data_IF_416482827667
#
_entry.id   IF_416482827667
#
_cell.length_a   1.000
_cell.length_b   1.000
_cell.length_c   1.000
_cell.angle_alpha   90.00
_cell.angle_beta   90.00
_cell.angle_gamma   90.00
#
_symmetry.space_group_name_H-M   'P 1'
#
loop_
_entity.id
_entity.type
_entity.pdbx_description
1 polymer ?
#
# COMPACT_ATOMS: atom_id res chain seq x y z
N UNK A 1 -6.06 21.61 -4.69
CA UNK A 1 -5.14 21.04 -5.93
C UNK A 1 -4.88 19.50 -5.18
N UNK A 2 -6.06 18.52 -5.94
CA UNK A 2 -6.61 17.50 -5.58
C UNK A 2 -4.89 16.83 -5.82
N UNK A 3 -4.71 15.94 -4.44
CA UNK A 3 -3.54 15.11 -4.37
C UNK A 3 -3.46 14.35 -5.98
N UNK A 4 -2.24 14.39 -6.88
CA UNK A 4 -2.01 13.39 -7.60
C UNK A 4 -1.95 12.26 -7.30
N UNK A 5 -2.80 11.00 -8.03
CA UNK A 5 -2.55 9.62 -8.03
C UNK A 5 -0.78 9.43 -8.07
N UNK A 6 0.24 8.85 -7.53
CA UNK A 6 1.19 8.66 -7.40
C UNK A 6 1.05 7.55 -8.43
N UNK A 7 2.15 7.78 -9.84
CA UNK A 7 2.45 6.54 -11.07
C UNK A 7 2.90 5.85 -10.53
N UNK A 8 2.60 4.06 -10.92
CA UNK A 8 3.59 3.54 -11.07
C UNK A 8 2.76 1.73 -11.18
N UNK A 9 3.41 0.79 -11.51
CA UNK A 9 3.03 -0.21 -12.10
C UNK A 9 2.51 -1.21 -10.66
N UNK A 10 1.53 -1.58 -10.50
CA UNK A 10 1.41 -2.32 -9.00
C UNK A 10 1.07 -4.11 -8.75
N UNK A 11 1.21 -4.61 -7.86
CA UNK A 11 1.24 -6.13 -7.81
C UNK A 11 0.97 -6.18 -6.67
N UNK A 12 0.52 -7.52 -6.21
CA UNK A 12 0.18 -7.76 -5.02
C UNK A 12 0.14 -9.26 -4.65
N UNK A 13 0.66 -10.00 -3.42
CA UNK A 13 0.29 -11.74 -3.32
C UNK A 13 -0.88 -11.36 -2.13
N UNK A 14 -2.08 -11.44 -2.22
CA UNK A 14 -2.85 -11.74 -1.01
C UNK A 14 -2.37 -13.05 -0.52
N UNK A 15 -2.81 -13.22 1.14
CA UNK A 15 -2.94 -13.25 2.03
C UNK A 15 -3.49 -15.10 1.88
N UNK A 16 -2.94 -16.42 2.18
CA UNK A 16 -3.41 -17.32 1.89
C UNK A 16 -3.01 -18.25 2.93
N UNK A 17 -3.11 -19.76 2.69
CA UNK A 17 -2.14 -20.87 3.70
C UNK A 17 -1.08 -21.06 3.11
N UNK A 18 -0.50 -19.95 2.21
CA UNK A 18 1.23 -20.74 1.63
C UNK A 18 2.21 -19.98 2.55
N UNK A 19 3.63 -20.24 2.75
CA UNK A 19 4.19 -19.88 3.39
C UNK A 19 4.67 -18.59 3.00
N UNK A 20 5.34 -18.07 3.69
CA UNK A 20 6.01 -16.20 3.61
C UNK A 20 7.19 -16.48 2.35
N UNK A 21 7.95 -17.32 2.24
CA UNK A 21 8.87 -18.09 1.74
C UNK A 21 8.10 -18.04 0.16
N UNK A 22 7.13 -18.35 -0.07
CA UNK A 22 6.50 -18.73 -0.87
C UNK A 22 5.92 -17.45 -2.16
N UNK A 23 4.95 -16.49 -0.96
CA UNK A 23 4.91 -15.31 -1.25
C UNK A 23 5.68 -14.25 -1.19
N UNK A 24 6.64 -14.60 -0.87
CA UNK A 24 8.24 -13.17 -1.08
C UNK A 24 8.61 -14.34 -2.10
N UNK A 25 8.40 -15.41 -2.59
CA UNK A 25 9.11 -15.68 -3.92
C UNK A 25 8.45 -15.62 -5.33
N UNK A 26 7.06 -15.00 -5.05
CA UNK A 26 5.70 -14.73 -6.36
C UNK A 26 6.02 -13.30 -6.51
N UNK A 27 6.17 -12.22 -5.54
CA UNK A 27 6.63 -11.11 -4.92
C UNK A 27 8.17 -10.70 -5.71
N UNK A 28 8.50 -11.65 -5.58
CA UNK A 28 10.01 -11.23 -5.81
C UNK A 28 10.30 -11.73 -7.65
N UNK A 29 9.94 -12.81 -7.88
CA UNK A 29 10.10 -12.96 -9.21
C UNK A 29 9.66 -11.29 -10.42
N UNK A 30 8.00 -10.93 -9.60
CA UNK A 30 7.59 -9.97 -10.69
C UNK A 30 8.30 -8.90 -10.15
N UNK A 31 8.38 -8.75 -8.93
CA UNK A 31 9.51 -7.03 -9.07
C UNK A 31 11.04 -7.01 -9.72
N UNK A 32 11.74 -8.31 -9.72
CA UNK A 32 12.51 -8.08 -10.37
C UNK A 32 12.40 -8.10 -12.00
N UNK A 33 11.25 -8.33 -12.49
CA UNK A 33 11.05 -8.39 -13.82
C UNK A 33 10.66 -6.79 -14.45
N UNK A 34 10.46 -5.84 -13.46
CA UNK A 34 9.77 -4.93 -13.61
C UNK A 34 11.26 -3.89 -13.39
N UNK A 35 12.07 -4.42 -12.65
CA UNK A 35 13.66 -4.05 -12.41
C UNK A 35 14.61 -4.17 -13.46
N UNK A 36 14.35 -5.17 -14.29
CA UNK A 36 15.10 -5.45 -15.85
C UNK A 36 14.35 -4.34 -16.43
N UNK A 37 13.23 -4.64 -16.78
CA UNK A 37 12.47 -3.71 -17.98
C UNK A 37 12.61 -2.52 -17.15
N UNK A 38 13.06 -1.76 -16.45
CA UNK A 38 13.42 -0.71 -16.01
C UNK A 38 15.09 -0.35 -15.51
N UNK A 39 15.77 -1.04 -15.75
CA UNK A 39 16.90 -1.16 -15.59
C UNK A 39 17.10 -0.42 -14.08
N UNK A 40 16.48 -0.26 -13.57
CA UNK A 40 16.84 0.06 -11.65
C UNK A 40 17.16 -0.63 -10.83
N UNK A 41 17.71 -0.81 -9.98
CA UNK A 41 17.96 -1.72 -8.89
C UNK A 41 16.31 -1.65 -8.17
N UNK A 42 16.07 -3.39 -7.40
CA UNK A 42 15.27 -3.53 -7.08
C UNK A 42 15.27 -2.97 -5.36
N UNK A 43 14.31 -1.87 -4.66
CA UNK A 43 14.24 -1.69 -3.42
C UNK A 43 13.46 -2.71 -2.51
N UNK A 44 14.06 -3.37 -1.67
CA UNK A 44 14.00 -4.34 -0.78
C UNK A 44 12.83 -3.21 0.56
N UNK A 45 11.83 -3.15 1.11
CA UNK A 45 11.45 -2.63 2.48
C UNK A 45 10.48 -3.52 2.47
N UNK A 46 11.42 -3.81 4.14
CA UNK A 46 10.75 -4.70 5.18
C UNK A 46 10.59 -3.62 6.78
N UNK A 47 9.89 -4.35 7.45
CA UNK A 47 9.78 -3.73 8.67
C UNK A 47 10.91 -3.36 9.55
N UNK A 48 11.65 -3.90 9.51
CA UNK A 48 12.52 -4.13 10.62
C UNK A 48 14.05 -4.78 9.59
N UNK A 49 15.22 -4.37 9.75
CA UNK A 49 16.23 -4.58 9.33
C UNK A 49 17.08 -6.41 9.88
N UNK A 50 16.28 -6.65 10.92
CA UNK A 50 17.02 -8.27 11.22
C UNK A 50 16.45 -9.03 11.33
N UNK A 51 16.10 -10.39 10.85
CA UNK A 51 15.61 -11.37 10.85
C UNK A 51 14.61 -11.81 9.82
N UNK A 52 13.62 -10.64 9.09
CA UNK A 52 12.85 -10.97 8.03
C UNK A 52 13.50 -10.83 6.48
N UNK A 53 14.73 -10.30 6.33
CA UNK A 53 15.90 -10.66 4.82
C UNK A 53 17.27 -11.26 5.38
N UNK A 54 17.22 -12.21 6.28
CA UNK A 54 18.34 -12.98 6.68
C UNK A 54 18.09 -14.42 5.77
N UNK A 55 17.14 -14.92 5.57
CA UNK A 55 16.99 -16.33 4.93
C UNK A 55 15.81 -15.70 3.95
N UNK A 56 15.79 -16.95 3.05
CA UNK A 56 14.64 -17.21 2.04
C UNK A 56 14.73 -16.46 0.73
N UNK A 57 13.97 -16.44 0.02
CA UNK A 57 13.70 -14.84 -0.97
C UNK A 57 14.13 -14.05 -0.90
N UNK A 58 13.96 -12.98 0.48
CA UNK A 58 14.31 -11.67 0.58
C UNK A 58 15.93 -11.43 0.55
N UNK A 59 16.35 -12.68 1.44
CA UNK A 59 17.98 -12.80 1.72
C UNK A 59 18.24 -12.92 -0.26
N UNK A 60 17.83 -13.86 -0.77
CA UNK A 60 18.66 -14.05 -2.42
C UNK A 60 18.38 -12.54 -2.99
N UNK A 61 17.03 -11.96 -2.81
CA UNK A 61 17.09 -10.62 -3.62
C UNK A 61 17.72 -9.54 -2.68
N UNK A 62 19.21 -9.52 -1.69
CA UNK A 62 19.55 -8.99 -1.04
C UNK A 62 21.22 -9.39 -1.72
N UNK A 63 21.16 -10.40 -1.83
CA UNK A 63 22.41 -11.21 -2.31
C UNK A 63 22.75 -10.80 -4.19
N UNK A 64 21.85 -10.58 -4.64
CA UNK A 64 21.61 -10.20 -5.93
C UNK A 64 21.69 -8.57 -6.10
N UNK A 65 21.77 -8.01 -5.27
CA UNK A 65 21.73 -6.02 -5.26
C UNK A 65 20.70 -5.45 -4.58
N UNK A 66 19.88 -5.94 -4.37
CA UNK A 66 19.08 -5.08 -3.86
C UNK A 66 18.96 -4.06 -2.91
N UNK A 67 18.15 -3.31 -2.95
CA UNK A 67 18.86 -1.97 -1.59
C UNK A 67 17.69 -2.15 -0.84
N UNK A 68 18.19 -2.95 0.46
CA UNK A 68 17.56 -3.14 1.65
C UNK A 68 17.21 -1.87 2.22
N UNK A 69 16.00 -1.29 2.87
CA UNK A 69 15.75 -0.29 3.72
C UNK A 69 14.83 -0.60 4.71
N UNK A 70 14.30 0.02 5.63
CA UNK A 70 13.05 0.20 6.55
C UNK A 70 12.47 1.52 6.16
N UNK A 71 11.58 1.84 7.05
CA UNK A 71 10.67 3.20 6.80
C UNK A 71 11.67 4.11 8.09
N UNK A 72 12.26 3.54 9.24
CA UNK A 72 13.00 4.26 10.16
C UNK A 72 14.17 4.67 9.52
N UNK A 73 14.54 4.32 8.64
CA UNK A 73 15.86 4.35 8.04
C UNK A 73 15.83 5.62 7.37
N UNK A 74 14.64 5.72 6.42
CA UNK A 74 14.57 7.12 5.39
C UNK A 74 15.77 7.12 4.45
N UNK A 75 16.80 5.77 3.65
CA UNK A 75 18.06 6.08 3.69
C UNK A 75 17.97 5.79 2.07
N UNK A 76 16.56 5.81 1.02
CA UNK A 76 16.12 5.96 -0.24
C UNK A 76 15.64 6.87 -0.72
N UNK A 77 15.63 7.25 -1.76
CA UNK A 77 14.55 8.38 -2.57
C UNK A 77 13.39 7.53 -3.45
N UNK A 78 12.67 8.82 -3.26
CA UNK A 78 12.00 8.53 -4.93
C UNK A 78 12.20 7.73 -5.72
N UNK A 79 11.45 7.17 -6.51
CA UNK A 79 12.06 6.59 -7.46
C UNK A 79 13.66 5.73 -8.13
N UNK A 80 14.24 5.62 -7.00
CA UNK A 80 15.26 4.70 -7.08
C UNK A 80 14.97 3.43 -7.62
N UNK A 81 14.07 3.35 -7.15
CA UNK A 81 13.58 1.49 -8.71
C UNK A 81 12.14 0.73 -8.24
N UNK A 82 11.73 -0.07 -9.18
CA UNK A 82 11.13 -0.78 -8.22
C UNK A 82 10.94 -1.45 -6.88
N UNK A 83 9.99 -1.15 -6.02
CA UNK A 83 9.84 -1.25 -4.66
C UNK A 83 8.63 -2.47 -4.00
N UNK A 84 9.51 -3.79 -3.77
CA UNK A 84 8.92 -4.70 -3.25
C UNK A 84 9.00 -4.25 -1.28
N UNK A 85 7.64 -4.32 -0.89
CA UNK A 85 7.01 -4.00 0.32
C UNK A 85 6.88 -5.25 0.88
N UNK A 86 7.41 -6.23 1.74
CA UNK A 86 7.27 -7.49 2.89
C UNK A 86 6.27 -7.21 4.01
N UNK A 87 4.99 -7.72 3.77
CA UNK A 87 4.35 -7.36 4.86
C UNK A 87 4.12 -6.46 5.94
N UNK A 88 4.35 -5.12 4.73
CA UNK A 88 3.88 -3.77 5.02
C UNK A 88 2.82 -3.80 6.39
N UNK A 89 2.44 -2.58 7.03
CA UNK A 89 2.08 -2.17 7.90
C UNK A 89 1.37 -0.51 7.34
N UNK A 90 0.37 0.20 7.85
CA UNK A 90 0.05 1.09 6.89
C UNK A 90 0.87 2.32 6.76
N UNK A 91 2.09 2.80 7.35
CA UNK A 91 2.76 3.65 7.47
C UNK A 91 3.95 3.24 6.63
N UNK A 92 4.41 1.76 6.20
CA UNK A 92 4.64 1.23 6.01
C UNK A 92 4.47 1.53 4.44
N UNK A 93 3.01 0.78 4.14
CA UNK A 93 2.52 1.26 2.49
C UNK A 93 2.42 2.57 2.44
N UNK A 94 2.16 3.39 2.56
CA UNK A 94 2.66 4.98 2.67
C UNK A 94 3.88 5.31 2.42
N UNK A 95 4.96 5.00 2.86
CA UNK A 95 6.14 4.92 2.38
C UNK A 95 6.74 4.23 0.93
N UNK A 96 5.88 3.08 0.97
CA UNK A 96 6.67 2.11 -0.32
C UNK A 96 5.61 2.87 -1.30
N UNK A 97 4.56 3.24 -1.50
CA UNK A 97 3.84 4.18 -2.38
C UNK A 97 5.14 5.72 -2.98
N UNK A 98 5.37 6.05 -2.13
CA UNK A 98 6.42 6.99 -1.96
C UNK A 98 7.86 6.51 -2.65
N UNK A 99 8.01 5.86 -2.41
CA UNK A 99 9.65 5.26 -2.71
C UNK A 99 8.72 4.73 -4.65
N UNK A 100 8.06 4.08 -5.00
CA UNK A 100 7.94 3.37 -6.06
C UNK A 100 7.52 4.33 -6.87
N UNK A 101 7.10 5.93 -6.70
CA UNK A 101 7.17 6.53 -7.83
C UNK A 101 7.81 6.86 -9.08
N UNK A 102 7.06 6.38 -10.14
CA UNK A 102 7.37 6.55 -11.47
C UNK A 102 7.85 5.08 -11.68
N UNK A 103 8.05 4.43 -11.39
CA UNK A 103 8.30 2.60 -10.99
C UNK A 103 7.56 1.76 -11.25
N UNK A 104 7.33 0.88 -10.04
CA UNK A 104 6.98 -0.23 -9.54
C UNK A 104 6.48 -0.23 -8.14
N UNK A 105 5.44 -1.40 -7.63
CA UNK A 105 5.40 -1.44 -6.26
C UNK A 105 4.75 -3.00 -6.07
N UNK A 106 5.17 -4.07 -5.47
CA UNK A 106 4.94 -5.03 -5.09
C UNK A 106 4.50 -5.52 -3.42
N UNK A 107 3.44 -5.57 -2.93
CA UNK A 107 3.11 -5.78 -1.57
C UNK A 107 2.76 -7.76 -1.54
N UNK A 108 3.43 -8.08 -0.77
CA UNK A 108 3.15 -9.06 0.52
C UNK A 108 2.10 -8.56 1.29
N UNK A 109 0.89 -9.74 1.14
CA UNK A 109 -0.46 -8.98 2.62
C UNK A 109 0.06 -9.89 3.88
N UNK A 110 -0.30 -9.05 4.53
CA UNK A 110 -0.68 -9.87 6.07
C UNK A 110 -1.98 -9.99 6.79
N UNK A 111 -2.59 -10.58 7.46
CA UNK A 111 -3.59 -11.21 7.91
C UNK A 111 -4.21 -9.65 8.72
N UNK A 112 -3.01 -8.72 9.29
CA UNK A 112 -2.82 -8.40 10.64
C UNK A 112 -2.95 -6.87 9.75
N UNK A 113 -3.32 -6.60 8.23
CA UNK A 113 -3.16 -5.35 7.45
C UNK A 113 -3.41 -5.98 6.22
N UNK A 114 -4.71 -5.68 6.14
CA UNK A 114 -4.84 -6.32 4.59
C UNK A 114 -4.70 -5.03 3.68
N UNK A 115 -4.43 -5.75 1.70
CA UNK A 115 -3.99 -4.36 1.32
C UNK A 115 -4.89 -4.09 0.27
N UNK A 116 -5.88 -4.79 0.55
CA UNK A 116 -7.00 -5.04 -0.82
C UNK A 116 -7.34 -3.56 -1.28
N UNK A 117 -7.72 -3.14 -0.10
CA UNK A 117 -8.28 -1.07 -0.10
C UNK A 117 -6.89 -0.97 -1.53
N UNK A 118 -5.92 -0.88 -0.97
CA UNK A 118 -5.19 -0.47 -1.85
C UNK A 118 -5.17 -0.90 -2.97
N UNK A 119 -5.07 -2.34 -3.18
CA UNK A 119 -4.66 -2.24 -4.61
C UNK A 119 -5.72 -2.56 -5.69
N UNK A 120 -7.27 -2.27 -4.91
CA UNK A 120 -8.84 -1.80 -5.60
C UNK A 120 -7.86 -0.38 -5.77
N UNK A 121 -7.52 0.77 -5.22
CA UNK A 121 -7.85 1.43 -5.47
C UNK A 121 -6.68 1.96 -6.40
N UNK A 122 -5.96 0.97 -6.98
CA UNK A 122 -4.55 1.41 -7.97
C UNK A 122 -4.37 0.31 -9.23
N UNK A 123 -5.38 -0.25 -9.20
CA UNK A 123 -5.76 -1.40 -9.67
C UNK A 123 -4.17 -2.54 -9.97
N UNK A 124 -3.96 -2.80 -8.57
CA UNK A 124 -2.59 -4.03 -9.07
C UNK A 124 -3.22 -5.67 -9.44
N UNK A 125 -2.29 -5.64 -9.94
CA UNK A 125 -2.06 -6.95 -10.21
C UNK A 125 -2.35 -7.92 -9.16
N UNK A 126 -3.31 -8.99 -8.78
CA UNK A 126 -3.38 -10.55 -8.40
C UNK A 126 -2.34 -11.33 -8.78
N UNK A 127 -1.12 -11.58 -8.13
CA UNK A 127 -0.15 -12.33 -8.58
C UNK A 127 -0.78 -13.68 -8.18
N UNK A 128 -1.80 -14.35 -7.53
CA UNK A 128 -1.96 -15.61 -7.84
C UNK A 128 -2.98 -15.85 -8.65
N UNK A 129 -4.01 -14.74 -9.37
CA UNK A 129 -4.43 -14.97 -10.13
C UNK A 129 -4.44 -14.46 -11.85
N UNK A 130 -3.34 -13.71 -11.21
CA UNK A 130 -3.23 -13.19 -12.58
C UNK A 130 -4.33 -11.74 -13.41
N UNK A 131 -5.08 -11.73 -12.40
CA UNK A 131 -5.87 -10.39 -13.13
C UNK A 131 -5.89 -9.15 -12.13
N UNK A 132 -6.05 -7.98 -12.86
CA UNK A 132 -6.33 -6.50 -12.05
C UNK A 132 -7.72 -6.78 -11.03
N UNK A 133 -7.15 -6.24 -9.45
CA UNK A 133 -7.74 -6.19 -8.73
C UNK A 133 -8.96 -5.16 -9.42
N UNK A 134 -10.60 -5.38 -8.90
CA UNK A 134 -11.49 -4.71 -9.61
C UNK A 134 -11.45 -3.59 -8.70
N UNK A 135 -11.85 -2.20 -9.35
CA UNK A 135 -12.25 -1.35 -8.25
C UNK A 135 -13.44 -1.57 -7.12
N UNK A 136 -13.78 -0.65 -5.49
CA UNK A 136 -14.47 -0.83 -5.24
C UNK A 136 -16.00 -0.56 -6.15
N UNK A 137 -17.49 -1.30 -5.48
CA UNK A 137 -18.54 -1.06 -5.62
C UNK A 137 -18.89 0.44 -6.10
N UNK A 138 -19.67 0.78 -7.17
CA UNK A 138 -19.95 2.44 -7.43
C UNK A 138 -20.28 3.09 -6.12
N UNK A 139 -21.55 2.74 -5.59
CA UNK A 139 -21.98 3.44 -4.13
C UNK A 139 -20.62 3.90 -3.14
N UNK A 140 -19.77 2.57 -2.73
CA UNK A 140 -18.74 2.68 -2.11
C UNK A 140 -17.38 3.26 -2.51
N UNK A 141 -17.35 3.55 -3.66
CA UNK A 141 -16.39 4.16 -4.46
C UNK A 141 -16.83 5.91 -4.42
N UNK A 142 -17.90 5.80 -4.87
CA UNK A 142 -18.39 7.64 -4.37
C UNK A 142 -18.15 8.09 -3.24
N UNK A 143 -18.36 7.33 -1.91
CA UNK A 143 -18.03 8.34 -0.53
C UNK A 143 -16.66 7.56 -0.55
N UNK A 144 -16.11 6.92 -0.97
CA UNK A 144 -14.29 6.88 -0.84
C UNK A 144 -13.88 7.74 -1.11
N UNK A 145 -14.05 8.48 -2.64
CA UNK A 145 -13.39 9.42 -3.41
C UNK A 145 -14.11 10.95 -2.99
N UNK A 146 -15.29 11.18 -1.91
CA UNK A 146 -15.38 11.81 -1.13
C UNK A 146 -14.28 12.26 0.02
N UNK A 147 -13.96 10.95 0.76
CA UNK A 147 -12.82 11.05 1.65
C UNK A 147 -11.61 11.54 0.92
N UNK A 148 -11.07 10.61 -0.23
CA UNK A 148 -10.21 11.21 -0.84
C UNK A 148 -10.23 12.97 -0.71
N UNK A 149 -11.57 13.29 -1.74
CA UNK A 149 -11.27 14.59 -2.18
C UNK A 149 -10.96 15.83 -0.80
N UNK A 150 -11.74 15.21 0.59
CA UNK A 150 -11.86 16.42 1.60
C UNK A 150 -10.09 16.01 2.43
N UNK A 151 -9.46 14.80 1.81
CA UNK A 151 -8.29 14.47 2.82
C UNK A 151 -7.07 15.54 2.27
N UNK A 152 -7.01 16.76 1.25
CA UNK A 152 -6.04 17.17 1.19
C UNK A 152 -4.84 17.50 2.34
N UNK A 153 -5.89 18.43 3.47
CA UNK A 153 -5.68 18.74 4.43
C UNK A 153 -5.19 17.42 5.59
N UNK A 154 -5.27 16.08 5.57
CA UNK A 154 -4.91 14.96 6.19
C UNK A 154 -6.16 15.15 7.62
N UNK A 155 -7.35 15.76 6.78
CA UNK A 155 -7.95 15.89 8.02
C UNK A 155 -7.44 16.15 9.42
N UNK A 156 -6.60 17.23 9.56
CA UNK A 156 -6.42 18.04 10.66
C UNK A 156 -7.23 18.94 11.27
N UNK A 157 -7.80 20.13 10.37
CA UNK A 157 -8.79 20.67 10.55
C UNK A 157 -10.05 20.64 11.36
N UNK A 158 -10.34 21.27 11.42
CA UNK A 158 -11.99 21.05 12.24
C UNK A 158 -13.23 20.89 10.74
N UNK A 159 -13.22 21.45 9.90
CA UNK A 159 -13.91 21.17 8.82
C UNK A 159 -13.73 19.82 8.28
N UNK A 160 -12.63 19.65 7.98
CA UNK A 160 -12.35 18.29 7.06
C UNK A 160 -12.59 17.19 8.30
N UNK A 161 -12.17 17.47 9.22
CA UNK A 161 -12.55 16.52 10.38
C UNK A 161 -14.09 15.97 10.54
N UNK A 162 -15.24 17.23 10.29
CA UNK A 162 -16.25 17.11 10.23
C UNK A 162 -16.54 16.41 9.10
N UNK A 163 -16.49 16.11 8.17
CA UNK A 163 -16.42 15.85 6.63
C UNK A 163 -16.34 14.52 6.65
N UNK A 164 -14.85 13.95 7.13
CA UNK A 164 -14.61 12.91 7.20
C UNK A 164 -15.43 12.11 8.13
N UNK A 165 -15.89 12.54 9.52
CA UNK A 165 -17.17 12.11 10.30
C UNK A 165 -18.21 11.70 9.94
N UNK A 166 -18.69 12.70 8.71
CA UNK A 166 -20.10 12.20 8.52
C UNK A 166 -19.58 11.16 7.12
N UNK A 167 -18.56 11.29 6.33
CA UNK A 167 -18.47 10.48 5.15
C UNK A 167 -18.11 8.74 5.63
N UNK A 168 -17.90 8.72 6.66
CA UNK A 168 -17.32 7.59 7.70
C UNK A 168 -18.25 6.87 8.78
N UNK A 169 -19.37 7.73 9.02
CA UNK A 169 -20.52 7.28 9.72
C UNK A 169 -21.69 7.01 8.67
N UNK A 170 -21.58 6.88 7.30
CA UNK A 170 -22.67 7.14 5.94
C UNK A 170 -21.67 5.74 6.04
N UNK A 171 -20.36 5.21 5.88
CA UNK A 171 -20.00 4.02 5.75
C UNK A 171 -19.73 2.83 6.60
N UNK A 172 -20.04 3.72 7.70
CA UNK A 172 -20.17 2.61 9.29
C UNK A 172 -21.44 2.00 9.10
N UNK A 173 -22.56 3.13 8.39
CA UNK A 173 -23.71 2.15 8.25
C UNK A 173 -24.07 1.17 7.24
N UNK A 174 -23.46 0.88 6.37
CA UNK A 174 -23.28 0.08 5.21
C UNK A 174 -22.74 -1.67 5.55
N UNK A 175 -23.60 -2.66 5.26
CA UNK A 175 -22.69 -4.45 5.19
C UNK A 175 -21.54 -4.35 4.28
N UNK A 176 -21.23 -2.97 3.67
CA UNK A 176 -19.97 -3.31 2.95
C UNK A 176 -18.69 -2.89 4.16
N UNK A 177 -19.02 -2.07 5.36
CA UNK A 177 -18.04 -1.25 6.04
C UNK A 177 -16.91 -2.47 6.54
N UNK A 178 -15.69 -1.84 5.84
CA UNK A 178 -14.37 -2.41 6.22
C UNK A 178 -13.23 -1.20 6.26
N UNK A 179 -13.32 -1.16 7.70
CA UNK A 179 -12.11 -0.20 8.49
C UNK A 179 -10.55 -0.14 7.50
N UNK A 180 -10.00 -1.50 7.31
CA UNK A 180 -9.01 -1.78 6.53
C UNK A 180 -9.21 -1.61 5.27
N UNK A 181 -9.77 -1.94 4.68
CA UNK A 181 -10.21 -1.40 2.85
C UNK A 181 -10.37 -0.27 2.97
N UNK A 182 -11.08 0.64 3.77
CA UNK A 182 -10.92 2.41 3.75
C UNK A 182 -9.83 2.77 4.22
N UNK A 183 -8.87 2.15 4.91
CA UNK A 183 -7.86 3.32 4.96
C UNK A 183 -6.56 2.66 3.35
N UNK A 184 -6.65 1.12 3.44
CA UNK A 184 -6.02 1.02 1.90
C UNK A 184 -5.98 2.05 0.82
N UNK A 185 -7.49 2.27 0.53
CA UNK A 185 -7.84 2.53 -0.40
C UNK A 185 -7.74 4.26 -0.77
N UNK A 186 -7.61 4.84 0.88
CA UNK A 186 -7.24 6.05 1.01
C UNK A 186 -5.36 6.15 0.88
N UNK A 187 -4.72 5.08 1.17
CA UNK A 187 -3.22 5.14 1.15
C UNK A 187 -2.71 5.08 -0.54
N UNK A 188 -3.72 4.35 -1.43
CA UNK A 188 -3.25 4.04 -2.80
C UNK A 188 -3.57 5.55 -3.73
N UNK A 189 -4.56 6.15 -3.42
CA UNK A 189 -5.66 7.37 -3.42
C UNK A 189 -4.36 8.68 -3.16
N UNK A 190 -3.04 8.41 -2.45
CA UNK A 190 -2.57 9.33 -1.97
C UNK A 190 -2.93 10.07 -0.84
N UNK A 191 -3.54 9.54 -0.05
CA UNK A 191 -3.71 10.22 1.16
C UNK A 191 -2.25 9.96 2.27
N UNK A 192 -1.92 11.32 2.68
CA UNK A 192 -0.89 11.03 3.63
C UNK A 192 -0.26 10.23 4.72
N UNK A 193 0.66 10.10 5.08
CA UNK A 193 0.57 8.71 5.98
C UNK A 193 0.36 9.73 7.90
N UNK A 194 0.14 11.29 7.41
CA UNK A 194 -0.92 11.75 8.46
C UNK A 194 -2.41 11.71 8.34
N UNK A 195 -2.76 11.61 7.70
CA UNK A 195 -4.36 12.05 7.07
C UNK A 195 -4.53 10.41 7.26
N UNK A 196 -4.04 9.14 6.77
CA UNK A 196 -4.16 7.68 7.27
C UNK A 196 -4.42 7.94 8.98
N UNK A 197 -3.37 7.52 9.47
CA UNK A 197 -3.53 8.09 11.20
C UNK A 197 -5.10 8.47 11.63
N UNK A 198 -5.17 10.09 10.80
CA UNK A 198 -6.11 11.02 11.40
C UNK A 198 -7.15 9.89 11.31
N UNK A 199 -7.49 9.35 9.71
CA UNK A 199 -8.04 8.23 9.56
C UNK A 199 -8.98 7.31 10.22
N UNK A 200 -7.59 6.42 10.86
CA UNK A 200 -7.89 5.07 11.86
C UNK A 200 -7.86 5.81 12.94
N UNK A 201 -7.96 6.94 13.44
CA UNK A 201 -8.02 7.67 14.94
C UNK A 201 -9.99 7.89 14.69
N UNK A 202 -10.38 7.96 13.65
CA UNK A 202 -11.77 8.89 13.13
C UNK A 202 -12.36 7.41 13.35
N UNK A 203 -12.13 6.48 12.65
CA UNK A 203 -12.72 5.01 12.75
C UNK A 203 -12.53 4.44 14.31
N UNK A 204 -11.59 4.48 15.02
CA UNK A 204 -12.02 3.77 16.23
C UNK A 204 -12.46 4.72 17.27
N UNK A 205 -13.51 5.56 16.64
CA UNK A 205 -14.33 6.41 17.94
C UNK A 205 -15.66 6.23 17.12
N UNK A 206 -16.03 5.41 15.94
CA UNK A 206 -17.48 5.24 15.84
C UNK A 206 -17.87 4.26 16.68
#
# INVERSE_FOLDING_TARGET
MIAKPVKYSAAWVPYDERSWDQASALAGEWIEDEAQRLSLPVVLLTNTFSGQADSGPLADLVRRGAIHTTRRSRSVSSGTGPVFAYVPHVRELAYSIQLARNTALCVVETPSFPVRGWASAVGAVDLLTGEITPPPAAELKDELDHLVFNGNNGYGDVYGKRDAKRSLGKLSASADYDPDFIVGYLAGSGISENGLTNIQKLIGKL
#
